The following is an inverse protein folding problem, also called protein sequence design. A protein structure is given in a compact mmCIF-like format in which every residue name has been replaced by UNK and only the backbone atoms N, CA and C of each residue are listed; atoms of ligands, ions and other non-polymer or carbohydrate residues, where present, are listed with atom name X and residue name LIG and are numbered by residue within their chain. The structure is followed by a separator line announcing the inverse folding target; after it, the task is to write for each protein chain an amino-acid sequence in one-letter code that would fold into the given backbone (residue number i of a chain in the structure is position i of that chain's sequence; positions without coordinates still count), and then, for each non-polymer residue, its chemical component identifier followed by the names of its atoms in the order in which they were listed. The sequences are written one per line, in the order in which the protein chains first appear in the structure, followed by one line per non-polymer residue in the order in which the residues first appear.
data_IF_711435430647
#
_entry.id   IF_711435430647
#
_cell.length_a   1.000
_cell.length_b   1.000
_cell.length_c   1.000
_cell.angle_alpha   90.00
_cell.angle_beta   90.00
_cell.angle_gamma   90.00
#
_symmetry.space_group_name_H-M   'P 1'
#
loop_
_entity.id
_entity.type
_entity.pdbx_description
1 polymer ?
#
# COMPACT_ATOMS: atom_id res chain seq x y z
N UNK A 1 16.50 -20.69 -29.83
CA UNK A 1 16.65 -21.92 -29.25
C UNK A 1 17.26 -21.87 -27.63
N UNK A 2 16.30 -21.26 -27.02
CA UNK A 2 16.86 -21.73 -25.45
C UNK A 2 14.75 -21.23 -24.89
N UNK A 3 14.44 -22.21 -24.73
CA UNK A 3 13.27 -22.47 -23.02
C UNK A 3 12.46 -21.45 -23.30
N UNK A 4 11.14 -22.02 -24.45
CA UNK A 4 9.83 -22.25 -24.05
C UNK A 4 9.40 -23.06 -22.44
N UNK A 5 10.38 -22.91 -21.37
CA UNK A 5 10.39 -23.85 -20.35
C UNK A 5 9.34 -23.75 -19.28
N UNK A 6 9.17 -22.12 -19.07
CA UNK A 6 8.70 -21.71 -18.24
C UNK A 6 6.45 -21.87 -18.40
N UNK A 7 6.51 -22.34 -19.37
CA UNK A 7 4.66 -22.70 -19.84
C UNK A 7 4.35 -23.58 -19.29
N UNK A 8 4.82 -24.15 -18.90
CA UNK A 8 4.24 -25.89 -18.25
C UNK A 8 3.64 -26.61 -17.25
N UNK A 9 3.80 -25.20 -16.18
CA UNK A 9 3.76 -25.88 -14.48
C UNK A 9 2.41 -24.80 -14.00
N UNK A 10 0.97 -25.29 -14.89
CA UNK A 10 -0.19 -25.41 -14.26
C UNK A 10 -0.81 -23.94 -15.00
N UNK A 11 -1.88 -23.90 -15.57
CA UNK A 11 -3.03 -23.51 -15.78
C UNK A 11 -4.02 -24.08 -15.43
N UNK A 12 -4.43 -23.50 -14.00
CA UNK A 12 -5.65 -24.58 -13.64
C UNK A 12 -6.98 -23.70 -13.78
N UNK A 13 -7.81 -24.66 -14.50
CA UNK A 13 -9.37 -24.40 -15.41
C UNK A 13 -9.59 -22.90 -14.76
N UNK A 14 -10.41 -22.72 -15.96
CA UNK A 14 -11.36 -21.36 -16.06
C UNK A 14 -12.51 -21.50 -15.38
N UNK A 15 -12.48 -22.19 -13.73
CA UNK A 15 -13.57 -21.97 -12.85
C UNK A 15 -13.32 -21.04 -12.15
N UNK A 16 -13.91 -20.06 -11.35
CA UNK A 16 -14.01 -19.27 -10.23
C UNK A 16 -14.37 -20.04 -9.16
N UNK A 17 -13.31 -20.93 -8.44
CA UNK A 17 -13.41 -21.71 -7.25
C UNK A 17 -12.89 -21.21 -6.29
N UNK A 18 -14.17 -20.48 -5.41
CA UNK A 18 -13.84 -19.93 -4.23
C UNK A 18 -13.08 -20.41 -3.35
N UNK A 19 -12.17 -21.11 -3.36
CA UNK A 19 -11.03 -21.79 -2.70
C UNK A 19 -9.71 -20.82 -2.49
N UNK A 20 -9.05 -21.34 -1.62
CA UNK A 20 -7.28 -20.58 -1.62
C UNK A 20 -6.47 -21.67 -2.02
N UNK A 21 -7.16 -22.98 -2.66
CA UNK A 21 -6.24 -23.81 -3.50
C UNK A 21 -6.08 -24.05 -4.07
N UNK A 22 -6.95 -22.90 -5.22
CA UNK A 22 -7.10 -23.02 -6.77
C UNK A 22 -6.52 -21.56 -7.03
N UNK A 23 -6.19 -20.57 -6.42
CA UNK A 23 -6.09 -19.24 -7.22
C UNK A 23 -5.19 -19.24 -8.00
N UNK A 24 -4.86 -18.85 -9.09
CA UNK A 24 -4.33 -18.25 -10.27
C UNK A 24 -2.69 -17.80 -9.65
N UNK A 25 -1.93 -18.47 -9.68
CA UNK A 25 -0.37 -17.90 -9.87
C UNK A 25 -0.07 -16.53 -10.40
N UNK A 26 -0.16 -15.64 -9.59
CA UNK A 26 0.25 -14.11 -9.96
C UNK A 26 2.05 -13.58 -9.78
N UNK A 27 2.26 -14.86 -8.69
CA UNK A 27 4.01 -14.45 -8.89
C UNK A 27 4.77 -13.82 -9.79
N UNK A 28 4.97 -14.63 -11.37
CA UNK A 28 5.28 -14.23 -12.33
C UNK A 28 5.08 -12.50 -13.06
N UNK A 29 3.91 -12.23 -12.73
CA UNK A 29 3.07 -11.07 -12.77
C UNK A 29 3.23 -10.01 -11.47
N UNK A 30 3.87 -10.14 -10.64
CA UNK A 30 4.18 -9.14 -9.54
C UNK A 30 5.68 -9.09 -9.71
N UNK A 31 6.18 -10.29 -9.84
CA UNK A 31 8.06 -10.23 -10.17
C UNK A 31 8.28 -9.43 -11.54
N UNK A 32 7.57 -9.50 -12.74
CA UNK A 32 8.11 -8.42 -13.79
C UNK A 32 7.39 -7.47 -13.34
N UNK A 33 6.56 -6.75 -12.52
CA UNK A 33 6.24 -5.44 -12.29
C UNK A 33 7.26 -4.91 -11.02
N UNK A 34 7.87 -5.13 -10.35
CA UNK A 34 8.57 -4.80 -8.81
C UNK A 34 9.78 -5.09 -9.63
N UNK A 35 10.42 -5.89 -10.40
CA UNK A 35 11.72 -5.94 -11.36
C UNK A 35 11.67 -4.90 -12.62
N UNK A 36 11.15 -4.35 -13.32
CA UNK A 36 10.82 -3.30 -14.01
C UNK A 36 11.91 -1.87 -13.33
N UNK A 37 12.49 -1.21 -14.30
CA UNK A 37 13.87 -0.56 -13.62
C UNK A 37 13.22 0.37 -13.69
N UNK A 38 12.11 1.40 -13.20
CA UNK A 38 10.99 2.72 -13.51
C UNK A 38 11.86 3.51 -12.43
N UNK A 39 13.24 3.37 -12.00
CA UNK A 39 14.02 4.39 -11.01
C UNK A 39 13.12 4.74 -9.76
N UNK A 40 11.72 4.29 -9.64
CA UNK A 40 10.49 4.40 -8.65
C UNK A 40 11.12 3.46 -7.46
N UNK A 41 10.80 3.61 -6.12
CA UNK A 41 11.55 3.11 -4.94
C UNK A 41 9.73 1.54 -4.79
N UNK A 42 10.85 0.76 -4.48
CA UNK A 42 9.33 -0.39 -4.35
C UNK A 42 8.18 -0.31 -3.18
N UNK A 43 7.69 0.93 -2.58
CA UNK A 43 6.49 1.38 -1.46
C UNK A 43 6.06 2.10 -2.27
N UNK A 44 6.26 2.68 -3.46
CA UNK A 44 5.44 3.88 -4.44
C UNK A 44 5.17 2.78 -5.50
N UNK A 45 5.73 1.27 -5.88
CA UNK A 45 5.11 0.69 -6.81
C UNK A 45 4.07 -0.20 -6.87
N UNK A 46 3.02 -0.82 -7.50
CA UNK A 46 1.76 -1.22 -7.82
C UNK A 46 0.61 -0.50 -6.59
N UNK A 47 0.04 -0.78 -5.78
CA UNK A 47 -0.66 0.22 -5.07
C UNK A 47 -0.11 1.28 -4.19
N UNK A 48 1.32 1.06 -4.24
CA UNK A 48 2.01 2.53 -3.34
C UNK A 48 1.34 4.45 -3.79
N UNK A 49 0.94 3.99 -4.96
CA UNK A 49 0.93 5.11 -5.56
C UNK A 49 -0.69 5.97 -5.05
N UNK A 50 -1.56 5.56 -4.79
CA UNK A 50 -2.73 6.04 -3.78
C UNK A 50 -2.43 5.71 -2.16
N UNK A 51 -2.19 4.91 -2.11
CA UNK A 51 -1.51 4.17 -0.45
C UNK A 51 -0.68 4.82 0.07
N UNK A 52 0.30 5.39 -0.27
CA UNK A 52 1.17 6.46 0.43
C UNK A 52 0.54 7.72 0.69
N UNK A 53 0.21 8.62 -0.65
CA UNK A 53 -0.24 9.87 -0.25
C UNK A 53 -1.13 9.47 1.13
N UNK A 54 -2.45 9.10 0.84
CA UNK A 54 -2.89 8.79 1.93
C UNK A 54 -2.73 8.35 3.61
N UNK A 55 -1.50 7.63 3.46
CA UNK A 55 -1.15 7.32 4.69
C UNK A 55 -0.03 9.07 5.33
N UNK A 56 0.31 9.36 3.80
CA UNK A 56 1.14 10.66 4.63
C UNK A 56 0.58 12.29 4.67
N UNK A 57 -1.21 12.00 3.97
CA UNK A 57 -1.58 12.90 4.93
C UNK A 57 -1.97 13.01 6.18
N UNK A 58 -2.60 11.41 6.50
CA UNK A 58 -3.19 10.92 7.92
C UNK A 58 -2.60 11.37 9.39
N UNK A 59 -0.96 11.42 8.19
CA UNK A 59 0.57 11.50 9.73
C UNK A 59 0.61 13.11 9.64
N UNK A 60 0.53 13.84 8.76
CA UNK A 60 0.95 15.03 8.58
C UNK A 60 -0.65 15.58 9.66
N UNK A 61 -1.92 14.91 9.60
CA UNK A 61 -3.51 15.74 9.89
C UNK A 61 -3.25 15.06 11.79
N UNK A 62 -2.27 13.80 12.02
CA UNK A 62 -2.39 13.46 13.54
C UNK A 62 -1.51 14.30 13.91
N UNK A 63 0.14 14.69 13.55
CA UNK A 63 1.14 14.94 14.01
C UNK A 63 0.72 16.29 14.85
N UNK A 64 0.49 16.98 13.46
CA UNK A 64 -0.22 18.81 13.58
C UNK A 64 -1.22 18.64 14.90
N UNK A 65 -2.49 17.62 14.44
CA UNK A 65 -3.29 17.75 15.99
C UNK A 65 -2.66 17.38 17.17
N UNK A 66 -1.60 17.15 17.15
CA UNK A 66 -1.18 16.56 18.12
C UNK A 66 -0.59 17.75 19.28
N UNK A 67 0.08 18.38 17.85
CA UNK A 67 0.91 19.30 18.45
C UNK A 67 0.34 21.09 18.80
N UNK A 68 -0.81 20.65 17.86
CA UNK A 68 -2.08 21.76 18.37
C UNK A 68 -2.31 21.58 19.64
N UNK A 69 -3.09 20.77 19.99
CA UNK A 69 -3.21 20.66 21.42
C UNK A 69 -2.28 20.65 22.70
N UNK A 70 -1.06 20.05 21.67
CA UNK A 70 0.23 20.79 22.90
C UNK A 70 0.19 22.03 22.93
N UNK A 71 0.37 23.06 22.04
CA UNK A 71 0.21 23.95 21.94
C UNK A 71 -0.53 25.13 23.37
N UNK A 72 -1.81 24.04 22.90
CA UNK A 72 -3.06 24.55 23.52
C UNK A 72 -2.78 24.11 24.94
N UNK A 73 -2.53 23.08 24.96
CA UNK A 73 -2.51 22.89 26.83
C UNK A 73 -1.51 23.67 27.35
N UNK A 74 -0.51 23.84 26.63
CA UNK A 74 0.92 25.01 27.01
C UNK A 74 0.41 25.88 27.58
N UNK A 75 -0.90 26.72 26.78
CA UNK A 75 -1.40 27.92 26.82
C UNK A 75 -2.56 27.81 28.39
N UNK A 76 -2.91 26.89 28.55
CA UNK A 76 -3.87 26.09 29.16
C UNK A 76 -5.58 26.15 29.28
N UNK A 77 -5.55 25.95 27.86
CA UNK A 77 -6.74 25.34 26.91
C UNK A 77 -6.72 24.07 26.97
N UNK A 78 -7.58 23.10 27.55
CA UNK A 78 -8.03 21.89 27.28
C UNK A 78 -8.73 21.58 26.63
N UNK A 79 -9.15 22.21 25.65
CA UNK A 79 -10.65 21.59 25.03
C UNK A 79 -10.01 22.07 23.39
N UNK A 80 -10.65 21.32 22.49
CA UNK A 80 -10.24 21.31 20.70
C UNK A 80 -10.88 22.52 20.41
N UNK A 81 -11.76 22.39 20.21
CA UNK A 81 -12.67 23.92 19.99
C UNK A 81 -13.51 24.72 20.93
N UNK A 82 -13.01 25.89 21.22
CA UNK A 82 -13.27 26.20 22.51
C UNK A 82 -14.61 26.45 23.64
N UNK A 83 -14.91 26.40 24.49
CA UNK A 83 -15.52 27.16 25.64
C UNK A 83 -15.07 26.73 26.55
N UNK A 84 -13.83 27.45 27.38
CA UNK A 84 -13.34 26.95 28.57
C UNK A 84 -12.17 25.42 28.62
#
# INVERSE_FOLDING_TARGET
MAGYVYSAAAQPSKEPSRSWIFRENRVPYYQREFQKHDGLRTWEKARGKWMIPTYKVALFTSFGASMYMMGRLVLGHKTWLGKN
#
